data_IF_064849349596
#
_entry.id   IF_064849349596
#
_cell.length_a   1.000
_cell.length_b   1.000
_cell.length_c   1.000
_cell.angle_alpha   90.00
_cell.angle_beta   90.00
_cell.angle_gamma   90.00
#
_symmetry.space_group_name_H-M   'P 1'
#
loop_
_entity.id
_entity.type
_entity.pdbx_description
1 polymer ?
#
# COMPACT_ATOMS: atom_id res chain seq x y z
N UNK A 1 18.60 11.65 -4.71
CA UNK A 1 18.55 11.55 -3.23
C UNK A 1 18.16 10.40 -2.61
N UNK A 2 19.45 10.04 -1.54
CA UNK A 2 19.37 8.96 -0.92
C UNK A 2 18.29 9.35 0.13
N UNK A 3 18.25 10.39 0.62
CA UNK A 3 17.30 10.56 1.62
C UNK A 3 15.82 10.50 1.61
N UNK A 4 15.03 10.81 0.03
CA UNK A 4 13.97 10.84 -0.43
C UNK A 4 13.50 9.77 -0.76
N UNK A 5 12.43 8.91 -0.23
CA UNK A 5 11.34 7.97 -0.91
C UNK A 5 10.27 8.52 -1.86
N UNK A 6 10.09 7.72 -3.20
CA UNK A 6 9.20 8.38 -3.45
C UNK A 6 7.59 7.58 -3.81
N UNK A 7 7.05 7.95 -2.39
CA UNK A 7 5.51 6.47 -2.11
C UNK A 7 4.85 6.61 -3.55
N UNK A 8 4.50 7.36 -4.64
CA UNK A 8 3.62 7.09 -5.36
C UNK A 8 3.28 8.05 -6.20
N UNK A 9 4.18 7.73 -7.34
CA UNK A 9 4.64 8.35 -8.94
C UNK A 9 3.37 8.08 -9.77
N UNK A 10 2.82 9.00 -9.83
CA UNK A 10 1.36 8.86 -10.79
C UNK A 10 1.60 9.80 -12.18
N UNK A 11 3.18 9.78 -12.69
CA UNK A 11 3.21 10.71 -13.99
C UNK A 11 3.34 9.07 -14.56
N UNK A 12 2.94 8.25 -14.94
CA UNK A 12 2.79 7.17 -15.60
C UNK A 12 1.57 6.44 -15.62
N UNK A 13 1.46 5.97 -17.25
CA UNK A 13 0.09 5.32 -17.64
C UNK A 13 -1.01 5.30 -16.52
N UNK A 14 -2.11 5.85 -17.21
CA UNK A 14 -3.52 5.50 -15.86
C UNK A 14 -4.50 4.91 -16.99
N UNK A 15 -3.99 4.26 -18.19
CA UNK A 15 -5.06 3.85 -18.89
C UNK A 15 -5.88 2.25 -18.32
N UNK A 16 -5.21 1.60 -17.23
CA UNK A 16 -5.59 0.69 -16.83
C UNK A 16 -6.36 0.24 -15.40
N UNK A 17 -5.88 1.68 -15.07
CA UNK A 17 -6.16 1.39 -13.27
C UNK A 17 -5.49 2.46 -12.83
N UNK A 18 -5.39 2.52 -11.36
CA UNK A 18 -4.61 3.67 -10.75
C UNK A 18 -3.12 3.34 -10.40
N UNK A 19 -2.02 3.54 -11.53
CA UNK A 19 -0.85 3.12 -11.59
C UNK A 19 0.18 3.85 -11.00
N UNK A 20 0.87 3.85 -10.48
CA UNK A 20 1.81 4.27 -9.84
C UNK A 20 3.69 4.01 -9.45
N UNK A 21 4.60 4.18 -9.48
CA UNK A 21 6.25 4.02 -9.16
C UNK A 21 6.42 4.14 -7.56
N UNK A 22 6.80 3.52 -6.92
CA UNK A 22 6.98 3.74 -5.82
C UNK A 22 8.77 3.74 -5.72
N UNK A 23 9.47 4.29 -5.43
CA UNK A 23 10.81 4.21 -5.20
C UNK A 23 11.95 4.33 -3.70
N UNK A 24 12.45 3.51 -3.37
CA UNK A 24 13.23 3.80 -2.31
C UNK A 24 14.41 3.45 -2.32
N UNK A 25 15.13 4.59 -2.18
CA UNK A 25 16.67 4.56 -2.22
C UNK A 25 17.21 3.47 -0.91
N UNK A 26 18.23 3.00 -1.45
CA UNK A 26 19.25 2.70 0.03
C UNK A 26 20.16 2.94 -0.55
N UNK A 27 20.59 3.83 -1.14
CA UNK A 27 22.18 4.87 -1.00
C UNK A 27 21.43 5.20 -2.71
N UNK A 28 23.02 6.32 -3.11
CA UNK A 28 23.05 7.32 -3.76
C UNK A 28 22.86 6.35 -5.12
N UNK A 29 23.55 5.11 -5.12
CA UNK A 29 23.57 4.31 -6.45
C UNK A 29 22.66 2.70 -6.31
N UNK A 30 22.25 2.58 -4.74
CA UNK A 30 20.76 1.57 -5.03
C UNK A 30 19.92 2.01 -4.19
N UNK A 31 18.82 1.18 -5.21
CA UNK A 31 17.21 1.52 -5.20
C UNK A 31 16.33 0.54 -5.60
N UNK A 32 15.63 0.54 -4.89
CA UNK A 32 14.17 -0.37 -5.11
C UNK A 32 13.25 0.10 -5.83
N UNK A 33 12.89 0.05 -6.81
CA UNK A 33 11.43 0.69 -7.81
C UNK A 33 10.98 -0.09 -8.31
N UNK A 34 9.80 0.37 -7.70
CA UNK A 34 8.58 -0.69 -7.34
C UNK A 34 7.53 -0.30 -8.87
N UNK A 35 6.63 -1.05 -9.34
CA UNK A 35 5.70 -0.50 -10.45
C UNK A 35 4.84 -1.19 -9.82
N UNK A 36 3.43 -0.49 -9.23
CA UNK A 36 2.17 -1.02 -8.68
C UNK A 36 1.09 -0.35 -9.01
N UNK A 37 0.18 -1.80 -9.88
CA UNK A 37 -1.60 -0.99 -9.81
C UNK A 37 -2.60 -1.14 -9.09
N UNK A 38 -3.19 -0.12 -8.97
CA UNK A 38 -4.76 -0.88 -8.15
C UNK A 38 -5.41 -0.93 -9.42
N UNK A 39 -6.16 -2.37 -9.68
CA UNK A 39 -7.18 -2.92 -10.79
C UNK A 39 -7.90 -3.98 -10.17
N UNK A 40 -9.21 -4.24 -11.39
CA UNK A 40 -9.93 -5.20 -10.73
C UNK A 40 -9.18 -6.31 -11.96
N UNK A 41 -8.02 -5.83 -12.98
CA UNK A 41 -7.58 -6.81 -13.72
C UNK A 41 -5.97 -6.72 -13.81
N UNK A 42 -5.78 -8.10 -14.18
CA UNK A 42 -3.59 -8.23 -13.48
C UNK A 42 -3.09 -7.84 -14.88
N UNK A 43 -2.70 -7.28 -15.06
CA UNK A 43 -1.49 -7.23 -16.07
C UNK A 43 -0.30 -8.35 -15.77
N UNK A 44 0.42 -8.53 -16.95
CA UNK A 44 1.42 -8.99 -17.30
C UNK A 44 2.48 -8.76 -16.23
N UNK A 45 3.74 -9.72 -16.72
CA UNK A 45 5.04 -9.14 -15.80
C UNK A 45 5.47 -7.77 -16.74
N UNK A 46 5.58 -8.52 -18.00
CA UNK A 46 6.56 -7.58 -18.96
C UNK A 46 5.72 -5.97 -18.69
N UNK A 47 4.26 -5.69 -18.78
CA UNK A 47 3.97 -4.24 -18.62
C UNK A 47 4.56 -3.67 -17.79
N UNK A 48 4.36 -4.57 -16.17
CA UNK A 48 5.47 -3.75 -15.12
C UNK A 48 6.63 -3.17 -15.46
N UNK A 49 7.47 -4.55 -15.94
CA UNK A 49 8.81 -4.74 -16.38
C UNK A 49 9.00 -2.60 -17.53
N UNK A 50 8.40 -2.85 -18.40
CA UNK A 50 8.43 -1.97 -19.21
C UNK A 50 8.03 -0.74 -18.63
N UNK A 51 7.21 -0.81 -17.89
CA UNK A 51 6.93 0.70 -16.97
C UNK A 51 7.93 1.38 -16.31
N UNK A 52 8.61 0.31 -15.28
CA UNK A 52 10.08 0.97 -14.73
C UNK A 52 10.23 1.29 -15.64
N UNK A 53 11.01 0.57 -17.27
CA UNK A 53 12.07 0.74 -17.80
C UNK A 53 11.80 2.20 -18.54
N UNK A 54 10.63 3.01 -18.86
CA UNK A 54 10.03 3.82 -19.71
C UNK A 54 10.48 4.90 -18.17
N UNK A 55 10.27 4.89 -17.05
CA UNK A 55 10.11 5.89 -15.46
C UNK A 55 11.00 6.20 -15.68
N UNK A 56 12.58 4.88 -15.84
CA UNK A 56 13.88 5.63 -15.45
C UNK A 56 14.02 6.28 -16.89
N UNK A 57 13.89 5.92 -17.78
CA UNK A 57 14.44 6.69 -19.26
C UNK A 57 13.86 8.17 -19.17
N UNK A 58 12.52 8.20 -18.75
CA UNK A 58 12.31 9.27 -18.72
C UNK A 58 13.11 10.64 -17.87
N UNK A 59 13.80 9.66 -16.60
CA UNK A 59 14.45 10.84 -15.62
C UNK A 59 15.95 10.33 -15.78
N UNK A 60 16.56 10.16 -16.89
CA UNK A 60 17.73 9.65 -17.45
C UNK A 60 18.37 8.85 -16.57
N UNK A 61 17.87 8.04 -15.85
CA UNK A 61 18.72 7.00 -14.97
C UNK A 61 19.00 5.82 -15.39
N UNK A 62 20.45 5.40 -16.02
CA UNK A 62 20.83 4.26 -16.18
C UNK A 62 21.11 2.88 -14.77
N UNK A 63 20.49 1.78 -15.41
CA UNK A 63 20.91 0.47 -14.42
C UNK A 63 22.41 0.19 -15.11
N UNK A 64 22.84 -0.33 -14.30
CA UNK A 64 24.10 -0.58 -14.90
C UNK A 64 23.76 -2.11 -13.56
N UNK A 65 23.63 -2.57 -13.13
CA UNK A 65 22.36 -4.15 -12.92
C UNK A 65 21.35 -4.26 -12.17
N UNK A 66 20.70 -5.20 -12.14
CA UNK A 66 19.75 -5.45 -11.46
C UNK A 66 19.85 -6.48 -10.57
N UNK A 67 19.94 -6.12 -9.91
CA UNK A 67 20.06 -7.48 -8.19
C UNK A 67 19.29 -7.95 -8.19
N UNK A 68 18.14 -7.98 -7.88
CA UNK A 68 16.92 -8.58 -7.80
C UNK A 68 15.54 -7.92 -8.55
N UNK A 69 14.58 -9.19 -8.31
CA UNK A 69 13.24 -9.09 -8.98
C UNK A 69 12.26 -9.92 -8.84
N UNK A 70 11.04 -8.98 -8.24
CA UNK A 70 9.91 -9.26 -7.53
C UNK A 70 8.52 -9.25 -8.55
N UNK A 71 7.62 -10.08 -7.80
CA UNK A 71 6.83 -9.70 -8.69
C UNK A 71 5.25 -10.66 -7.80
N UNK A 72 4.38 -9.95 -7.46
CA UNK A 72 3.01 -10.44 -6.50
C UNK A 72 1.74 -9.97 -6.74
N UNK A 73 0.92 -10.03 -6.03
CA UNK A 73 -0.29 -9.99 -5.93
C UNK A 73 -0.68 -9.72 -4.91
N UNK A 74 -1.34 -8.07 -4.40
CA UNK A 74 -1.77 -8.14 -2.84
C UNK A 74 -3.14 -7.94 -2.97
N UNK A 75 -3.94 -9.08 -2.26
CA UNK A 75 -5.47 -8.82 -2.52
C UNK A 75 -6.10 -7.73 -1.37
N UNK A 76 -6.99 -6.53 -2.15
CA UNK A 76 -6.85 -5.84 -1.51
C UNK A 76 -8.73 -5.90 -1.18
N UNK A 77 -8.71 -7.19 -0.58
CA UNK A 77 -10.14 -7.33 -0.14
C UNK A 77 -9.72 -7.82 1.34
N UNK A 78 -10.93 -8.25 1.92
CA UNK A 78 -11.10 -8.80 3.56
C UNK A 78 -10.56 -10.37 3.29
N UNK A 79 -9.51 -10.27 4.52
CA UNK A 79 -8.98 -11.74 4.15
C UNK A 79 -10.34 -12.79 4.77
N UNK A 80 -10.15 -13.57 3.81
CA UNK A 80 -10.93 -15.12 4.21
C UNK A 80 -10.25 -16.13 5.16
N UNK A 81 -10.58 -16.03 6.39
CA UNK A 81 -9.69 -17.77 6.85
C UNK A 81 -9.85 -18.81 5.81
N UNK A 82 -8.76 -19.54 5.56
CA UNK A 82 -9.24 -20.77 5.13
C UNK A 82 -9.13 -21.34 5.96
N UNK A 83 -8.90 -21.76 6.91
CA UNK A 83 -9.16 -22.54 8.01
C UNK A 83 -9.15 -22.07 9.35
N UNK A 84 -10.57 -22.10 10.20
CA UNK A 84 -11.07 -22.05 11.17
C UNK A 84 -9.53 -22.87 12.35
N UNK A 85 -9.40 -23.89 11.83
CA UNK A 85 -8.70 -24.19 13.12
C UNK A 85 -7.32 -23.31 13.55
N UNK A 86 -6.86 -23.12 12.52
CA UNK A 86 -5.25 -22.52 12.21
C UNK A 86 -5.26 -21.07 12.27
N UNK A 87 -4.86 -19.92 13.10
CA UNK A 87 -4.80 -19.13 13.27
C UNK A 87 -4.04 -18.26 12.29
N UNK A 88 -4.63 -17.19 11.42
CA UNK A 88 -4.07 -16.52 10.34
C UNK A 88 -3.65 -15.07 10.55
N UNK A 89 -2.35 -15.16 10.78
CA UNK A 89 -1.58 -13.68 10.81
C UNK A 89 -1.27 -12.93 9.39
N UNK A 90 -0.60 -11.52 9.92
CA UNK A 90 -0.24 -10.94 8.66
C UNK A 90 -1.19 -10.75 7.56
N UNK A 91 -0.97 -10.95 6.06
CA UNK A 91 -1.18 -10.32 5.25
C UNK A 91 -2.52 -11.53 5.20
N UNK A 92 -2.53 -12.81 5.23
CA UNK A 92 -3.72 -14.24 5.43
C UNK A 92 -4.72 -13.68 6.74
N UNK A 93 -3.77 -12.85 7.71
CA UNK A 93 -5.25 -12.53 8.68
C UNK A 93 -5.33 -11.37 8.39
N UNK A 94 -5.75 -10.46 7.54
CA UNK A 94 -6.41 -9.21 7.63
C UNK A 94 -5.18 -8.20 7.30
N UNK A 95 -3.91 -8.48 7.75
CA UNK A 95 -3.29 -7.03 8.11
C UNK A 95 -2.65 -6.36 7.09
N UNK A 96 -3.53 -6.32 5.76
CA UNK A 96 -3.28 -5.64 4.76
C UNK A 96 -4.40 -4.78 4.24
N UNK A 97 -3.92 -2.89 4.80
CA UNK A 97 -4.80 -1.87 4.50
C UNK A 97 -5.42 -2.13 3.63
N UNK A 98 -7.03 -2.10 3.33
CA UNK A 98 -7.76 -2.02 1.98
C UNK A 98 -7.64 -1.06 1.17
N UNK A 99 -7.60 0.09 1.69
CA UNK A 99 -7.62 1.77 1.02
C UNK A 99 -5.84 1.86 -0.02
N UNK A 100 -4.77 1.34 0.60
CA UNK A 100 -3.86 1.41 0.62
C UNK A 100 -2.72 0.22 0.06
N UNK A 101 -3.45 -0.95 0.19
CA UNK A 101 -2.74 -2.44 0.52
C UNK A 101 -1.07 -2.41 1.15
N UNK A 102 -0.82 -1.11 2.19
CA UNK A 102 0.09 -1.32 2.97
C UNK A 102 -0.06 -2.22 4.44
N UNK A 103 0.60 -2.98 5.03
CA UNK A 103 0.84 -4.24 5.42
C UNK A 103 2.29 -3.94 6.82
N UNK A 104 3.16 -3.44 6.28
CA UNK A 104 4.51 -3.60 7.16
C UNK A 104 4.32 -3.04 8.59
N UNK A 105 3.65 -2.15 8.82
CA UNK A 105 3.37 -1.70 10.48
C UNK A 105 2.77 -2.34 10.78
N UNK A 106 1.47 -2.73 10.12
CA UNK A 106 0.65 -3.44 10.76
C UNK A 106 0.60 -4.79 11.23
N UNK A 107 1.59 -5.21 10.71
CA UNK A 107 1.89 -6.72 10.79
C UNK A 107 3.10 -6.19 11.69
N UNK A 108 3.53 -5.50 12.11
CA UNK A 108 5.24 -5.41 13.24
C UNK A 108 3.78 -5.13 14.31
N UNK A 109 3.04 -4.07 14.15
CA UNK A 109 2.49 -3.85 15.48
C UNK A 109 1.26 -5.18 16.00
N UNK A 110 1.03 -6.12 15.51
CA UNK A 110 0.37 -6.78 15.35
C UNK A 110 0.77 -8.58 16.21
N UNK A 111 2.10 -8.21 15.35
CA UNK A 111 3.17 -9.36 16.12
C UNK A 111 3.38 -8.81 17.48
N UNK A 112 3.54 -7.67 17.70
CA UNK A 112 4.27 -7.44 19.07
C UNK A 112 3.33 -7.73 19.81
N UNK A 113 2.08 -7.42 19.58
CA UNK A 113 0.63 -7.64 20.69
C UNK A 113 0.29 -9.05 20.61
N UNK A 114 0.52 -9.50 19.89
CA UNK A 114 0.58 -11.35 19.82
C UNK A 114 1.37 -11.64 20.66
N UNK A 115 2.79 -11.23 20.24
CA UNK A 115 3.71 -12.10 21.74
C UNK A 115 3.51 -11.65 22.54
N UNK A 116 2.71 -11.08 23.06
CA UNK A 116 2.78 -10.46 24.64
C UNK A 116 1.86 -11.63 25.41
N UNK A 117 0.41 -11.23 24.15
CA UNK A 117 -0.89 -12.29 24.87
C UNK A 117 0.03 -13.70 24.67
N UNK A 118 1.02 -13.85 24.05
CA UNK A 118 1.13 -15.60 24.18
C UNK A 118 2.24 -15.59 25.59
N UNK A 119 2.70 -14.77 26.07
CA UNK A 119 3.45 -14.52 27.35
C UNK A 119 2.49 -14.64 27.92
N UNK A 120 1.64 -13.82 28.32
CA UNK A 120 0.41 -14.08 29.15
C UNK A 120 -0.82 -15.34 28.87
N UNK A 121 -0.49 -16.56 28.32
CA UNK A 121 -1.28 -17.72 28.09
C UNK A 121 -2.59 -17.37 27.61
N UNK A 122 -2.25 -15.66 26.78
CA UNK A 122 -3.48 -15.72 25.78
C UNK A 122 -3.39 -16.38 24.52
N UNK A 123 -4.52 -16.92 23.65
CA UNK A 123 -4.41 -17.48 22.48
C UNK A 123 -5.36 -16.55 21.25
N UNK A 124 -5.41 -16.04 21.67
CA UNK A 124 -6.25 -14.53 20.66
C UNK A 124 -5.57 -13.94 19.95
N UNK A 125 -5.58 -14.06 18.41
CA UNK A 125 -4.68 -13.20 17.57
C UNK A 125 -5.74 -11.82 17.15
N UNK A 126 -4.45 -11.21 17.64
CA UNK A 126 -4.85 -9.58 18.03
C UNK A 126 -5.72 -9.35 16.57
N UNK A 127 -6.72 -8.72 16.23
CA UNK A 127 -7.56 -7.89 14.80
C UNK A 127 -6.61 -6.68 14.68
N UNK A 128 -6.05 -6.62 13.47
CA UNK A 128 -5.04 -5.98 13.00
C UNK A 128 -5.84 -4.18 12.50
N UNK A 129 -6.89 -4.26 12.30
CA UNK A 129 -7.85 -2.59 11.89
C UNK A 129 -9.33 -3.10 13.30
N UNK A 130 -9.56 -1.82 13.16
CA UNK A 130 -10.70 -1.54 13.84
C UNK A 130 -12.08 -2.09 12.44
N UNK A 131 -13.30 -2.54 12.94
CA UNK A 131 -14.01 -2.71 11.84
C UNK A 131 -14.81 -0.83 11.52
N UNK A 132 -14.57 -0.06 12.37
CA UNK A 132 -14.99 1.67 11.55
C UNK A 132 -13.69 1.80 10.48
N UNK A 133 -12.06 1.19 10.85
CA UNK A 133 -11.48 1.96 9.84
C UNK A 133 -11.70 0.93 8.26
N UNK A 134 -11.99 -0.39 8.84
CA UNK A 134 -12.67 -1.60 7.21
C UNK A 134 -13.68 -0.67 6.67
N UNK A 135 -14.35 -0.10 7.51
CA UNK A 135 -15.65 0.65 6.89
C UNK A 135 -15.43 1.87 6.02
N UNK A 136 -14.85 2.69 6.64
CA UNK A 136 -14.16 3.84 5.70
C UNK A 136 -12.91 3.67 4.93
N UNK A 137 -12.00 2.61 4.87
CA UNK A 137 -11.57 2.51 3.55
C UNK A 137 -12.12 1.83 2.60
N UNK A 138 -13.24 0.79 2.79
CA UNK A 138 -14.44 0.67 2.36
C UNK A 138 -15.33 1.22 1.45
N UNK A 139 -15.18 2.61 1.73
CA UNK A 139 -16.14 3.41 1.58
C UNK A 139 -14.91 4.73 0.64
N UNK A 140 -13.80 4.79 0.87
CA UNK A 140 -12.40 5.16 0.04
C UNK A 140 -12.27 4.20 -1.27
N UNK A 141 -12.61 3.26 -1.73
CA UNK A 141 -11.72 2.12 -2.40
C UNK A 141 -13.71 2.30 -3.43
N UNK A 142 -14.71 2.43 -2.60
CA UNK A 142 -15.60 2.56 -3.40
C UNK A 142 -15.49 4.33 -4.28
N UNK A 143 -15.35 5.02 -3.45
CA UNK A 143 -14.65 6.52 -4.34
C UNK A 143 -13.99 6.58 -5.59
N UNK A 144 -12.73 5.54 -5.24
CA UNK A 144 -11.81 5.22 -6.19
C UNK A 144 -12.86 4.74 -7.29
N UNK A 145 -13.07 3.68 -7.09
CA UNK A 145 -13.55 2.76 -8.32
C UNK A 145 -14.68 3.34 -9.09
N UNK A 146 -15.50 4.50 -8.45
CA UNK A 146 -16.89 5.32 -9.08
C UNK A 146 -15.82 5.81 -10.13
N UNK A 147 -14.85 6.92 -9.63
CA UNK A 147 -13.77 7.83 -10.66
C UNK A 147 -12.94 7.04 -10.93
N UNK A 148 -12.09 6.28 -11.93
CA UNK A 148 -11.51 5.41 -11.87
C UNK A 148 -9.97 6.32 -12.67
N UNK A 149 -10.83 7.56 -13.66
CA UNK A 149 -10.28 8.12 -14.13
C UNK A 149 -9.41 9.20 -13.73
N UNK A 150 -10.01 9.51 -12.21
CA UNK A 150 -9.86 10.60 -12.17
C UNK A 150 -8.62 10.47 -10.42
N UNK A 151 -8.73 9.01 -9.87
CA UNK A 151 -8.00 7.95 -8.85
C UNK A 151 -6.97 8.54 -8.41
N UNK A 152 -6.22 8.98 -9.37
CA UNK A 152 -4.81 9.28 -9.13
C UNK A 152 -4.91 10.69 -8.66
N UNK A 153 -5.67 11.92 -9.39
CA UNK A 153 -6.15 12.90 -8.87
C UNK A 153 -6.79 13.23 -7.43
N UNK A 154 -7.32 12.38 -7.31
CA UNK A 154 -7.91 11.80 -5.63
C UNK A 154 -6.85 11.70 -4.57
N UNK A 155 -6.35 10.92 -4.87
CA UNK A 155 -4.61 10.64 -4.37
C UNK A 155 -3.91 11.86 -4.04
N UNK A 156 -3.51 12.32 -5.05
CA UNK A 156 -2.98 13.77 -4.59
C UNK A 156 -3.58 15.08 -3.88
N UNK A 157 -5.06 14.94 -4.10
CA UNK A 157 -5.79 15.52 -3.28
C UNK A 157 -5.92 15.61 -1.99
N UNK A 158 -5.89 13.97 -1.84
CA UNK A 158 -5.91 13.33 -0.04
C UNK A 158 -4.01 14.10 0.47
N UNK A 159 -3.11 13.66 -0.24
CA UNK A 159 -1.69 14.17 0.01
C UNK A 159 -1.32 15.54 0.32
N UNK A 160 -1.90 16.58 -0.46
CA UNK A 160 -2.40 18.27 -0.28
C UNK A 160 -3.02 18.54 0.81
N UNK A 161 -4.03 17.94 1.14
CA UNK A 161 -5.08 18.41 2.00
C UNK A 161 -4.51 17.88 3.63
N UNK A 162 -3.86 17.12 3.76
CA UNK A 162 -3.08 16.39 4.91
C UNK A 162 -1.78 17.22 5.26
N UNK A 163 -1.86 17.67 6.49
CA UNK A 163 0.18 18.02 6.34
C UNK A 163 0.64 16.35 6.66
N UNK A 164 2.07 16.57 6.83
CA UNK A 164 3.01 15.23 6.66
C UNK A 164 2.49 14.26 7.77
N UNK A 165 2.10 14.45 9.08
CA UNK A 165 1.94 13.82 10.46
C UNK A 165 0.30 13.71 9.94
N UNK A 166 -0.22 14.00 10.00
CA UNK A 166 -1.88 13.38 8.73
C UNK A 166 -2.01 12.56 7.86
N UNK A 167 -0.83 12.93 7.30
CA UNK A 167 -0.79 11.89 6.28
C UNK A 167 -0.48 10.94 6.59
N UNK A 168 0.48 10.79 7.64
CA UNK A 168 1.21 9.18 7.98
C UNK A 168 0.42 8.69 8.49
N UNK A 169 -0.26 9.34 9.67
CA UNK A 169 -1.69 8.45 10.06
C UNK A 169 -2.70 7.89 9.64
N UNK A 170 -2.96 8.78 8.28
CA UNK A 170 -3.69 8.21 7.20
C UNK A 170 -3.01 7.05 7.03
N UNK A 171 -2.08 6.96 6.16
CA UNK A 171 -1.64 5.68 5.66
C UNK A 171 -1.23 4.86 6.47
N UNK A 172 -1.18 4.87 7.81
CA UNK A 172 -1.05 4.09 9.07
C UNK A 172 -2.14 3.66 9.32
N UNK A 173 -2.89 4.20 9.17
CA UNK A 173 -4.81 3.66 9.87
C UNK A 173 -5.15 4.28 10.96
N UNK A 174 -4.60 4.82 11.49
CA UNK A 174 -4.59 5.77 12.65
C UNK A 174 -5.10 6.98 12.65
N UNK A 175 -5.68 7.92 11.71
CA UNK A 175 -6.21 8.87 10.99
C UNK A 175 -7.81 9.04 12.29
N UNK A 176 -7.59 10.33 12.69
CA UNK A 176 -9.07 10.73 13.58
C UNK A 176 -10.53 11.09 12.27
N UNK A 177 -11.35 11.68 12.75
CA UNK A 177 -12.26 11.86 12.44
C UNK A 177 -12.17 12.82 11.30
N UNK A 178 -11.25 13.88 12.30
CA UNK A 178 -11.09 15.31 11.28
C UNK A 178 -10.29 15.09 10.29
N UNK A 179 -9.14 13.93 10.07
CA UNK A 179 -8.55 13.61 9.15
C UNK A 179 -9.41 13.05 8.28
N UNK A 180 -10.14 12.19 8.14
CA UNK A 180 -11.25 11.76 7.45
C UNK A 180 -11.93 12.61 6.63
N UNK A 181 -12.46 13.62 7.44
CA UNK A 181 -13.62 14.74 7.27
C UNK A 181 -12.72 15.20 6.18
N UNK A 182 -11.18 15.71 5.84
CA UNK A 182 -10.83 16.59 5.05
C UNK A 182 -10.75 15.63 3.90
N UNK A 183 -10.44 14.05 3.78
CA UNK A 183 -10.17 12.85 2.87
C UNK A 183 -11.47 12.79 1.85
N UNK A 184 -12.90 13.11 2.31
CA UNK A 184 -13.86 12.38 2.30
C UNK A 184 -15.11 13.87 1.64
#
# INVERSE_FOLDING_TARGET
DADIATLMDFRVDQSRGLHFIYVLPYSDRHLLVESTMISNQLEDKNWYRNAISQWLADRSIQIQSQLREEYGVIPMSAAQPKNAQIANIGAAGGSVRLSSGYAFSTIQTQMAVLAEAISTGERKVPEPYSKRLIFMDKVFNRALSAQSDHSAKLFMATGKTLDADQFARFMLGSAGIMEWAKVI
#
